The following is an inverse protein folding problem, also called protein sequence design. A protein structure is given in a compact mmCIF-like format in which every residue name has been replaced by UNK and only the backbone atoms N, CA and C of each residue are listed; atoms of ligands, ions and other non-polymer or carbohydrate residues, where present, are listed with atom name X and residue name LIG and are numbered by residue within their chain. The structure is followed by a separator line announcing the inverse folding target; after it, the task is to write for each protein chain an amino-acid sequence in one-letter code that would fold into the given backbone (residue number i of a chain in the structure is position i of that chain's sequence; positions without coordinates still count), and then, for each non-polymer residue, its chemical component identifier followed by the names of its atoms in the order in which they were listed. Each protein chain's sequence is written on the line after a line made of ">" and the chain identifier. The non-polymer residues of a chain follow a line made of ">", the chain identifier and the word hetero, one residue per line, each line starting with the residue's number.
data_IF_754528431480
#
_entry.id   IF_754528431480
#
_cell.length_a   1.000
_cell.length_b   1.000
_cell.length_c   1.000
_cell.angle_alpha   90.00
_cell.angle_beta   90.00
_cell.angle_gamma   90.00
#
_symmetry.space_group_name_H-M   'P 1'
#
loop_
_entity.id
_entity.type
_entity.pdbx_description
1 polymer ?
#
# COMPACT_ATOMS: atom_id res chain seq x y z
N UNK A 1 -9.26 -20.90 4.37
CA UNK A 1 -10.17 -19.70 3.40
C UNK A 1 -10.03 -21.18 2.03
N UNK A 2 -11.07 -21.29 1.31
CA UNK A 2 -11.20 -21.94 0.27
C UNK A 2 -10.06 -20.96 -0.67
N UNK A 3 -9.54 -21.72 -1.47
CA UNK A 3 -8.62 -20.64 -2.85
C UNK A 3 -9.14 -20.93 -3.89
N UNK A 4 -9.31 -19.75 -4.07
CA UNK A 4 -9.89 -18.82 -5.03
C UNK A 4 -9.34 -19.68 -6.35
N UNK A 5 -10.25 -20.11 -7.34
CA UNK A 5 -9.54 -20.16 -8.89
C UNK A 5 -8.72 -19.38 -9.65
N UNK A 6 -7.93 -19.81 -10.49
CA UNK A 6 -7.00 -19.00 -11.40
C UNK A 6 -8.34 -17.71 -11.66
N UNK A 7 -9.42 -18.46 -12.65
CA UNK A 7 -10.28 -18.06 -13.09
C UNK A 7 -11.13 -16.65 -12.57
N UNK A 8 -11.46 -17.06 -11.41
CA UNK A 8 -12.37 -16.04 -9.95
C UNK A 8 -11.31 -14.70 -9.76
N UNK A 9 -9.69 -15.27 -9.65
CA UNK A 9 -8.46 -14.19 -9.52
C UNK A 9 -8.71 -13.61 -10.76
N UNK A 10 -8.71 -13.78 -11.61
CA UNK A 10 -8.80 -13.30 -13.10
C UNK A 10 -10.07 -12.18 -13.59
N UNK A 11 -11.20 -12.95 -12.90
CA UNK A 11 -12.47 -12.27 -12.66
C UNK A 11 -12.51 -10.93 -12.12
N UNK A 12 -11.41 -11.03 -10.44
CA UNK A 12 -11.77 -10.40 -10.11
C UNK A 12 -10.75 -8.96 -10.60
N UNK A 13 -9.43 -9.52 -11.00
CA UNK A 13 -9.00 -8.41 -11.43
C UNK A 13 -9.23 -7.52 -12.65
N UNK A 14 -10.04 -8.09 -13.64
CA UNK A 14 -11.15 -7.98 -14.43
C UNK A 14 -11.94 -6.60 -14.27
N UNK A 15 -12.21 -6.65 -13.12
CA UNK A 15 -13.42 -5.75 -12.50
C UNK A 15 -13.06 -4.70 -11.90
N UNK A 16 -11.66 -4.69 -11.38
CA UNK A 16 -10.74 -3.80 -10.67
C UNK A 16 -10.08 -2.83 -12.03
N UNK A 17 -9.92 -3.42 -13.13
CA UNK A 17 -9.17 -2.79 -13.96
C UNK A 17 -10.22 -1.85 -14.71
N UNK A 18 -11.57 -2.42 -14.57
CA UNK A 18 -12.81 -1.42 -15.51
C UNK A 18 -13.57 -0.21 -14.12
N UNK A 19 -12.66 -0.46 -12.99
CA UNK A 19 -13.49 0.43 -11.87
C UNK A 19 -12.79 1.92 -12.23
N UNK A 20 -13.89 2.64 -12.34
CA UNK A 20 -13.42 4.62 -13.13
C UNK A 20 -13.52 5.39 -11.72
N UNK A 21 -14.84 4.85 -10.39
CA UNK A 21 -14.95 5.58 -9.71
C UNK A 21 -14.62 4.87 -8.28
N UNK A 22 -13.46 5.35 -7.58
CA UNK A 22 -12.80 4.58 -6.33
C UNK A 22 -13.95 5.18 -5.50
N UNK A 23 -14.43 4.88 -4.94
CA UNK A 23 -15.50 4.44 -3.82
C UNK A 23 -15.07 3.70 -2.94
N UNK A 24 -15.55 3.35 -1.49
CA UNK A 24 -15.21 2.49 -0.17
C UNK A 24 -14.79 1.09 -0.82
N UNK A 25 -15.68 0.97 -1.79
CA UNK A 25 -16.30 -0.51 -1.85
C UNK A 25 -15.43 -0.72 -2.75
N UNK A 26 -14.84 -0.29 -3.57
CA UNK A 26 -13.85 -0.63 -4.54
C UNK A 26 -12.65 -0.65 -4.18
N UNK A 27 -12.23 0.43 -3.32
CA UNK A 27 -11.23 0.16 -2.29
C UNK A 27 -10.71 -0.70 -1.51
N UNK A 28 -11.67 -1.34 -1.14
CA UNK A 28 -11.77 -2.32 0.02
C UNK A 28 -11.93 -3.61 -1.09
N UNK A 29 -12.03 -3.67 -2.39
CA UNK A 29 -11.91 -5.00 -2.85
C UNK A 29 -10.68 -4.60 -3.81
N UNK A 30 -10.60 -3.67 -3.74
CA UNK A 30 -8.85 -3.85 -4.46
C UNK A 30 -7.43 -4.37 -3.73
N UNK A 31 -7.84 -3.53 -2.08
CA UNK A 31 -6.76 -3.73 -1.00
C UNK A 31 -6.75 -5.58 -0.60
N UNK A 32 -8.00 -6.19 -0.81
CA UNK A 32 -8.07 -7.29 -0.46
C UNK A 32 -7.57 -8.04 -1.43
N UNK A 33 -7.51 -7.80 -3.08
CA UNK A 33 -7.33 -8.55 -4.18
C UNK A 33 -5.59 -8.20 -4.47
N UNK A 34 -5.12 -7.18 -3.98
CA UNK A 34 -3.32 -7.10 -4.26
C UNK A 34 -2.83 -8.38 -4.21
N UNK A 35 -2.87 -9.25 -3.78
CA UNK A 35 -1.99 -10.55 -3.67
C UNK A 35 -2.35 -11.12 -4.56
N UNK A 36 -3.10 -10.59 -5.62
CA UNK A 36 -3.40 -11.47 -6.63
C UNK A 36 -2.38 -10.28 -7.80
N UNK A 37 -1.80 -9.30 -7.68
CA UNK A 37 -1.74 -8.70 -9.07
C UNK A 37 -0.21 -8.56 -8.62
N UNK A 38 0.63 -7.94 -9.73
CA UNK A 38 1.87 -8.24 -10.05
C UNK A 38 2.15 -6.27 -10.62
N UNK A 39 3.37 -5.69 -10.04
CA UNK A 39 3.88 -3.93 -9.57
C UNK A 39 3.10 -3.77 -11.11
N UNK A 40 3.14 -4.13 -11.97
CA UNK A 40 3.02 -3.67 -13.21
C UNK A 40 1.22 -3.76 -13.87
N UNK A 41 0.70 -4.78 -13.18
CA UNK A 41 -0.85 -4.59 -13.33
C UNK A 41 -1.19 -3.44 -12.39
N UNK A 42 -0.91 -3.12 -11.23
CA UNK A 42 -0.94 -2.17 -10.46
C UNK A 42 -0.76 -0.59 -10.61
N UNK A 43 0.22 -0.23 -11.19
CA UNK A 43 1.44 1.06 -11.90
C UNK A 43 -0.35 1.66 -12.09
N UNK A 44 -0.61 1.95 -13.42
CA UNK A 44 -1.59 2.17 -14.11
C UNK A 44 -3.20 2.31 -12.87
N UNK A 45 -3.58 1.83 -12.14
CA UNK A 45 -4.77 1.50 -11.25
C UNK A 45 -4.17 2.70 -10.07
N UNK A 46 -2.71 2.27 -9.68
CA UNK A 46 -2.52 3.33 -8.34
C UNK A 46 -2.12 4.17 -8.62
N UNK A 47 -1.78 4.53 -9.86
CA UNK A 47 -1.64 6.62 -10.60
C UNK A 47 -2.99 6.98 -10.13
N UNK A 48 -4.24 6.11 -10.90
CA UNK A 48 -5.30 7.01 -10.32
C UNK A 48 -6.18 7.15 -9.62
N UNK A 49 -5.78 6.21 -8.33
CA UNK A 49 -6.35 6.19 -6.88
C UNK A 49 -5.59 7.75 -6.46
N UNK A 50 -4.19 7.00 -5.99
CA UNK A 50 -3.29 8.51 -5.60
C UNK A 50 -3.73 9.53 -6.53
N UNK A 51 -3.72 10.29 -7.32
CA UNK A 51 -3.90 11.29 -8.09
C UNK A 51 -5.65 11.76 -7.37
N UNK A 52 -6.61 11.31 -7.30
CA UNK A 52 -7.80 11.18 -7.05
C UNK A 52 -7.77 11.80 -5.40
N UNK A 53 -6.80 11.13 -4.85
CA UNK A 53 -6.86 11.17 -3.30
C UNK A 53 -5.72 11.84 -2.71
N UNK A 54 -4.62 12.58 -3.72
CA UNK A 54 -3.74 13.49 -3.46
C UNK A 54 -3.51 14.23 -2.00
N UNK A 55 -4.69 14.58 -1.65
CA UNK A 55 -4.95 15.60 -0.59
C UNK A 55 -6.14 14.29 0.43
N UNK A 56 -5.31 13.80 1.58
CA UNK A 56 -6.04 13.20 2.82
C UNK A 56 -6.85 14.17 3.94
N UNK A 57 -6.90 15.37 3.56
CA UNK A 57 -7.58 16.43 4.13
C UNK A 57 -9.27 16.37 4.53
N UNK A 58 -10.38 16.21 3.47
CA UNK A 58 -11.20 15.73 3.57
C UNK A 58 -11.96 14.61 2.86
N UNK A 59 -10.69 13.99 3.24
CA UNK A 59 -11.07 12.47 3.07
C UNK A 59 -12.24 11.55 4.15
N UNK A 60 -13.12 10.90 3.80
CA UNK A 60 -13.59 10.25 4.94
C UNK A 60 -12.54 9.44 5.66
N UNK A 61 -12.39 9.11 6.44
CA UNK A 61 -11.76 8.14 7.89
C UNK A 61 -11.59 6.80 7.25
N UNK A 62 -12.73 6.18 6.73
CA UNK A 62 -12.64 5.33 6.38
C UNK A 62 -11.60 4.69 4.97
N UNK A 63 -12.03 5.82 3.90
CA UNK A 63 -11.41 5.74 2.40
C UNK A 63 -9.83 6.09 2.77
N UNK A 64 -9.80 7.10 4.33
CA UNK A 64 -8.22 6.82 4.50
C UNK A 64 -7.07 6.28 4.91
N UNK A 65 -7.82 5.43 5.68
CA UNK A 65 -7.82 4.09 6.00
C UNK A 65 -7.27 2.98 4.92
N UNK A 66 -8.67 2.66 3.68
CA UNK A 66 -8.17 1.73 2.79
C UNK A 66 -7.59 2.17 1.68
N UNK A 67 -6.75 3.69 1.61
CA UNK A 67 -6.09 4.21 0.95
C UNK A 67 -4.34 4.26 1.36
N UNK A 68 -4.19 4.40 2.70
CA UNK A 68 -3.47 4.20 3.02
C UNK A 68 -2.98 2.77 3.33
N UNK A 69 -3.29 1.50 2.95
CA UNK A 69 -3.35 0.18 3.26
C UNK A 69 -3.11 -0.21 1.73
N UNK A 70 -3.78 0.07 0.62
CA UNK A 70 -2.78 0.30 -0.81
C UNK A 70 -1.97 0.58 -0.77
N UNK A 71 -1.20 2.00 -0.31
CA UNK A 71 -0.17 2.42 -0.53
C UNK A 71 0.96 1.38 0.46
N UNK A 72 0.37 1.53 2.03
CA UNK A 72 1.23 0.53 2.31
C UNK A 72 2.10 -1.15 1.29
N UNK A 73 0.87 -2.01 1.23
CA UNK A 73 0.72 -3.05 0.34
C UNK A 73 1.95 -2.64 -1.02
N UNK A 74 1.68 -1.49 -1.90
CA UNK A 74 2.09 -1.13 -3.15
C UNK A 74 3.09 -1.66 -3.07
N UNK A 75 3.79 -0.18 -1.91
CA UNK A 75 5.09 -0.25 -1.30
C UNK A 75 6.06 -1.51 -1.07
N UNK A 76 5.57 -2.21 -0.42
CA UNK A 76 5.79 -3.83 -0.37
C UNK A 76 5.95 -4.59 -1.73
N UNK A 77 5.35 -4.34 -2.35
CA UNK A 77 5.39 -5.31 -3.52
C UNK A 77 6.25 -4.38 -4.86
N UNK A 78 6.31 -3.18 -4.23
CA UNK A 78 7.41 -2.35 -5.50
C UNK A 78 8.62 -2.46 -4.99
N UNK A 79 9.08 -3.15 -3.29
CA UNK A 79 10.24 -3.06 -2.89
C UNK A 79 10.58 -4.76 -3.08
N UNK A 80 9.47 -5.46 -3.15
CA UNK A 80 10.06 -7.36 -2.91
C UNK A 80 10.33 -7.74 -4.86
N UNK A 81 9.58 -6.70 -5.52
CA UNK A 81 9.88 -7.00 -7.00
C UNK A 81 10.67 -6.30 -7.47
N UNK A 82 11.56 -5.44 -6.93
CA UNK A 82 12.63 -4.71 -7.60
C UNK A 82 12.43 -3.43 -8.27
N UNK A 83 10.64 -3.55 -8.25
CA UNK A 83 10.55 -1.79 -8.81
C UNK A 83 11.28 -0.86 -8.67
N UNK A 84 11.44 -0.12 -9.92
CA UNK A 84 12.29 0.94 -10.22
C UNK A 84 12.00 2.24 -10.60
N UNK A 85 10.44 2.02 -10.57
CA UNK A 85 9.35 3.38 -11.03
C UNK A 85 9.41 4.36 -9.57
N UNK A 86 9.96 5.30 -9.77
CA UNK A 86 10.23 6.10 -8.81
C UNK A 86 9.04 7.23 -8.88
N UNK A 87 7.96 7.11 -9.72
CA UNK A 87 6.70 8.29 -9.64
C UNK A 87 6.24 7.69 -8.78
N UNK A 88 5.15 6.29 -8.65
CA UNK A 88 4.39 5.40 -8.16
C UNK A 88 4.88 5.24 -6.60
N UNK A 89 6.31 5.46 -6.19
CA UNK A 89 6.70 5.19 -4.74
C UNK A 89 6.69 5.99 -4.20
N UNK A 90 7.37 7.75 -4.94
CA UNK A 90 6.68 8.80 -4.30
C UNK A 90 5.68 9.73 -3.82
N UNK A 91 4.83 8.83 -4.69
CA UNK A 91 2.85 9.47 -4.55
C UNK A 91 3.02 8.52 -3.61
N UNK A 92 2.91 7.36 -3.10
CA UNK A 92 2.68 6.62 -2.18
C UNK A 92 2.72 7.21 -0.49
N UNK A 93 4.40 7.60 -0.56
CA UNK A 93 4.94 7.88 0.28
C UNK A 93 4.73 9.11 0.47
N UNK A 94 4.08 9.86 0.12
CA UNK A 94 3.85 11.22 -0.14
C UNK A 94 2.37 11.29 0.64
N UNK A 95 1.37 10.40 0.08
CA UNK A 95 -0.06 10.06 0.71
C UNK A 95 0.44 10.14 2.21
N UNK A 96 1.20 8.91 2.69
CA UNK A 96 1.50 8.48 3.95
C UNK A 96 1.77 9.52 4.23
N UNK A 97 3.24 10.20 4.38
CA UNK A 97 3.09 11.46 5.17
C UNK A 97 1.96 12.53 5.64
N UNK A 98 0.95 12.43 4.59
CA UNK A 98 0.33 13.70 5.11
C UNK A 98 -0.78 13.44 6.00
N UNK A 99 -0.81 11.99 6.34
CA UNK A 99 -1.50 11.61 7.40
C UNK A 99 -1.89 12.30 8.44
N UNK A 100 -2.41 12.52 9.88
CA UNK A 100 -2.28 13.21 10.54
C UNK A 100 -1.50 11.83 11.89
N UNK A 101 -0.85 12.68 12.96
CA UNK A 101 -0.46 11.88 14.12
C UNK A 101 -1.12 11.06 14.92
N UNK A 102 -2.56 10.77 14.42
CA UNK A 102 -3.66 10.16 15.31
C UNK A 102 -3.03 9.00 15.54
N UNK A 103 -3.38 8.09 16.81
CA UNK A 103 -3.58 6.66 16.78
C UNK A 103 -3.54 5.35 15.81
N UNK A 104 -4.65 5.74 15.14
CA UNK A 104 -5.13 4.97 13.97
C UNK A 104 -4.16 5.24 12.45
N UNK A 105 -3.33 6.01 12.62
CA UNK A 105 -2.56 6.60 11.40
C UNK A 105 -1.06 5.84 11.98
N UNK A 106 -0.90 5.42 13.02
CA UNK A 106 0.60 5.01 13.56
C UNK A 106 0.83 3.80 12.56
N UNK A 107 0.60 3.01 12.15
CA UNK A 107 1.10 1.85 11.36
C UNK A 107 1.40 2.37 9.95
N UNK A 108 1.01 2.96 9.39
CA UNK A 108 0.95 3.77 7.72
C UNK A 108 2.02 4.57 8.26
N UNK A 109 2.14 5.57 8.86
CA UNK A 109 3.59 6.66 9.14
C UNK A 109 4.80 5.56 9.77
N UNK A 110 4.64 4.46 10.13
CA UNK A 110 5.98 3.35 10.65
C UNK A 110 6.44 2.90 9.07
N UNK A 111 4.90 2.67 8.37
CA UNK A 111 5.25 1.77 7.18
C UNK A 111 6.24 2.96 6.15
N UNK A 112 5.73 4.41 6.30
CA UNK A 112 6.21 5.30 5.47
C UNK A 112 7.56 5.29 5.54
N UNK A 113 8.04 5.71 6.94
CA UNK A 113 9.34 5.74 7.63
C UNK A 113 10.42 4.39 7.08
N UNK A 114 9.62 2.74 7.17
CA UNK A 114 10.03 1.97 6.45
C UNK A 114 10.53 1.75 5.25
N UNK A 115 9.47 1.99 4.50
CA UNK A 115 10.04 2.05 2.91
C UNK A 115 10.95 2.98 2.21
N UNK A 116 10.74 4.39 3.37
CA UNK A 116 11.28 5.68 2.85
C UNK A 116 12.87 4.72 2.68
N UNK A 117 13.12 4.36 3.86
CA UNK A 117 14.51 3.56 4.61
C UNK A 117 15.14 2.77 3.28
N UNK A 118 14.31 2.04 3.21
CA UNK A 118 14.69 0.90 2.08
C UNK A 118 14.83 1.46 0.85
N UNK A 119 14.19 2.04 -0.01
CA UNK A 119 14.32 2.53 -0.78
C UNK A 119 16.05 3.63 -1.08
N UNK A 120 15.71 4.48 0.07
CA UNK A 120 17.05 5.40 0.46
C UNK A 120 18.22 4.64 0.83
N UNK A 121 18.09 3.01 0.55
CA UNK A 121 19.50 1.92 1.12
C UNK A 121 19.77 2.61 2.74
N UNK A 122 18.97 3.23 3.38
CA UNK A 122 19.24 3.46 5.18
C UNK A 122 18.78 2.52 5.39
N UNK A 123 20.10 1.15 5.54
CA UNK A 123 20.02 0.46 6.06
C UNK A 123 19.81 0.05 8.14
N UNK A 124 20.48 1.37 8.72
CA UNK A 124 19.93 1.72 9.81
C UNK A 124 18.83 2.10 10.15
N UNK A 125 18.25 2.68 10.01
CA UNK A 125 16.91 3.39 9.67
C UNK A 125 15.73 2.23 9.61
N UNK A 126 16.07 1.41 8.40
CA UNK A 126 15.12 0.43 8.11
C UNK A 126 15.36 -0.99 9.35
N UNK A 127 16.84 -1.24 9.43
CA UNK A 127 16.50 -2.50 10.81
C UNK A 127 16.09 -1.59 12.25
N UNK A 128 16.59 -0.76 12.67
CA UNK A 128 15.95 -0.44 13.69
C UNK A 128 14.06 -0.47 13.58
N UNK A 129 13.68 -0.31 12.24
CA UNK A 129 12.02 -0.08 12.55
C UNK A 129 11.74 -2.03 11.94
N UNK A 130 12.23 -2.50 11.65
CA UNK A 130 11.91 -4.01 11.94
C UNK A 130 12.42 -4.86 12.88
N UNK A 131 13.42 -4.44 13.42
CA UNK A 131 13.26 -4.78 15.09
C UNK A 131 12.59 -4.48 16.09
N UNK A 132 11.91 -3.57 15.88
CA UNK A 132 10.85 -2.64 16.21
C UNK A 132 8.93 -3.68 16.30
N UNK A 133 9.06 -4.05 15.18
CA UNK A 133 8.59 -5.02 14.98
C UNK A 133 8.13 -6.34 15.45
N UNK A 134 9.35 -6.71 15.86
CA UNK A 134 10.10 -8.15 16.13
C UNK A 134 9.75 -7.85 17.24
N UNK A 135 10.19 -7.36 18.08
CA UNK A 135 9.98 -7.26 19.26
C UNK A 135 8.53 -7.09 20.66
N UNK A 136 8.00 -6.76 19.27
CA UNK A 136 6.13 -6.59 19.87
C UNK A 136 5.54 -7.65 18.66
N UNK A 137 6.40 -8.87 18.29
CA UNK A 137 5.51 -10.22 18.02
C UNK A 137 5.11 -9.68 16.44
N UNK A 138 4.87 -8.79 15.72
CA UNK A 138 4.81 -8.08 14.65
C UNK A 138 5.72 -7.92 13.36
N UNK A 139 6.57 -8.99 13.56
CA UNK A 139 7.73 -9.23 12.29
C UNK A 139 6.91 -9.88 11.18
N UNK A 140 5.08 -9.98 10.55
CA UNK A 140 4.85 -10.15 9.41
C UNK A 140 5.07 -8.97 8.37
N UNK A 141 4.84 -7.97 9.25
CA UNK A 141 5.12 -6.69 8.33
C UNK A 141 5.89 -5.97 7.52
N UNK A 142 7.37 -6.77 8.02
CA UNK A 142 8.53 -5.88 7.60
C UNK A 142 9.44 -7.28 7.04
N UNK A 143 8.90 -8.21 6.65
CA UNK A 143 9.94 -9.29 5.57
C UNK A 143 11.24 -9.97 6.47
N UNK A 144 11.19 -10.97 6.37
CA UNK A 144 12.47 -11.49 6.38
C UNK A 144 13.56 -10.82 5.60
#
# INVERSE_FOLDING_TARGET
>A
MNELSDREKADIKKQIFKTKDWNENSLRLLAMAMPFFNIEDLKFIINTIFSKYYSMKDVLDVQQELVSAIAVNYLGLAYHEHDKDEKEIKLALSLLRQLSHEPKNCFAKIMEQYYTAQFDNDKKKAERIKQFFIENDMNYYVGE
#
